data_IF_696035648826
#
_entry.id   IF_696035648826
#
_cell.length_a   1.000
_cell.length_b   1.000
_cell.length_c   1.000
_cell.angle_alpha   90.00
_cell.angle_beta   90.00
_cell.angle_gamma   90.00
#
_symmetry.space_group_name_H-M   'P 1'
#
loop_
_entity.id
_entity.type
_entity.pdbx_description
1 polymer ?
#
# COMPACT_ATOMS: atom_id res chain seq x y z
N UNK A 1 0.52 -7.30 53.48
CA UNK A 1 0.04 -6.51 52.48
C UNK A 1 0.47 -6.92 51.12
N UNK A 2 -0.49 -6.63 50.19
CA UNK A 2 -0.28 -7.36 48.70
C UNK A 2 0.72 -7.13 48.11
N UNK A 3 1.56 -7.48 47.18
CA UNK A 3 2.23 -7.23 46.19
C UNK A 3 2.03 -7.54 44.80
N UNK A 4 1.08 -6.98 43.84
CA UNK A 4 0.16 -7.41 42.66
C UNK A 4 1.88 -7.12 41.83
N UNK A 5 2.07 -8.90 41.41
CA UNK A 5 2.80 -8.77 40.36
C UNK A 5 1.94 -8.56 38.94
N UNK A 6 2.14 -7.02 38.33
CA UNK A 6 1.68 -6.88 37.10
C UNK A 6 2.00 -7.87 35.55
N UNK A 7 1.76 -9.30 35.89
CA UNK A 7 2.35 -10.32 34.69
C UNK A 7 1.58 -9.31 33.24
N UNK A 8 2.78 -8.34 33.05
CA UNK A 8 2.47 -7.93 31.80
C UNK A 8 2.49 -9.21 30.07
N UNK A 9 1.34 -9.73 30.58
CA UNK A 9 1.13 -10.65 28.87
C UNK A 9 1.12 -9.59 27.52
N UNK A 10 2.26 -9.67 27.58
CA UNK A 10 2.26 -9.33 26.13
C UNK A 10 2.19 -10.01 24.98
N UNK A 11 1.04 -9.40 24.11
CA UNK A 11 0.54 -9.77 23.13
C UNK A 11 0.82 -10.82 22.40
N UNK A 12 1.37 -12.64 22.83
CA UNK A 12 2.31 -13.05 22.02
C UNK A 12 1.05 -13.85 21.26
N UNK A 13 -0.34 -13.79 21.48
CA UNK A 13 -1.67 -14.54 21.23
C UNK A 13 -2.56 -13.47 20.10
N UNK A 14 -2.30 -12.49 20.42
CA UNK A 14 -2.78 -11.40 19.74
C UNK A 14 -2.90 -11.88 17.91
N UNK A 15 -1.45 -11.96 17.73
CA UNK A 15 -0.79 -11.62 16.16
C UNK A 15 -1.74 -13.59 15.68
N UNK A 16 -1.16 -14.58 16.27
CA UNK A 16 -2.22 -15.58 16.04
C UNK A 16 -3.76 -16.16 15.86
N UNK A 17 -4.36 -15.19 17.40
CA UNK A 17 -5.66 -15.19 16.82
C UNK A 17 -6.15 -14.27 15.85
N UNK A 18 -5.98 -13.17 15.30
CA UNK A 18 -5.72 -12.61 14.01
C UNK A 18 -6.15 -13.06 12.69
N UNK A 19 -4.66 -14.07 13.14
CA UNK A 19 -4.25 -14.71 11.77
C UNK A 19 -5.71 -15.83 11.52
N UNK A 20 -5.63 -16.41 12.67
CA UNK A 20 -6.80 -17.77 12.42
C UNK A 20 -7.76 -16.99 12.61
N UNK A 21 -8.15 -16.48 13.01
CA UNK A 21 -9.72 -15.73 12.59
C UNK A 21 -9.50 -15.11 10.74
N UNK A 22 -8.36 -14.75 10.57
CA UNK A 22 -8.64 -14.58 8.72
C UNK A 22 -8.54 -16.12 7.99
N UNK A 23 -7.85 -16.70 8.99
CA UNK A 23 -7.80 -17.99 7.83
C UNK A 23 -9.38 -18.48 8.18
N UNK A 24 -9.99 -18.67 9.28
CA UNK A 24 -11.25 -19.44 9.90
C UNK A 24 -12.47 -18.22 8.52
N UNK A 25 -11.91 -17.22 8.61
CA UNK A 25 -13.27 -16.03 7.51
C UNK A 25 -13.01 -16.37 6.28
N UNK A 26 -11.54 -16.92 5.74
CA UNK A 26 -11.30 -16.88 4.63
C UNK A 26 -11.75 -18.67 3.95
N UNK A 27 -11.81 -19.46 5.11
CA UNK A 27 -12.57 -21.02 4.67
C UNK A 27 -14.22 -20.52 4.78
N UNK A 28 -14.81 -19.79 5.43
CA UNK A 28 -16.46 -19.56 5.42
C UNK A 28 -16.48 -18.93 4.20
N UNK A 29 -15.99 -18.26 3.91
CA UNK A 29 -15.78 -17.73 2.41
C UNK A 29 -16.11 -18.31 1.72
N UNK A 30 -14.98 -19.51 1.25
CA UNK A 30 -14.33 -20.76 0.57
C UNK A 30 -15.81 -21.30 0.11
N UNK A 31 -16.55 -21.97 1.38
CA UNK A 31 -17.63 -22.69 1.77
C UNK A 31 -18.93 -22.00 1.43
N UNK A 32 -18.76 -20.84 1.90
CA UNK A 32 -20.06 -19.90 0.71
C UNK A 32 -20.02 -19.65 -0.65
N UNK A 33 -19.16 -19.59 -0.87
CA UNK A 33 -18.89 -19.47 -2.55
C UNK A 33 -18.93 -20.72 -3.06
N UNK A 34 -18.63 -21.79 -2.25
CA UNK A 34 -19.24 -23.42 -2.72
C UNK A 34 -20.78 -23.50 -2.60
N UNK A 35 -21.06 -23.16 -1.58
CA UNK A 35 -22.60 -23.56 -1.10
C UNK A 35 -23.77 -22.56 -2.55
N UNK A 36 -23.16 -21.10 -2.86
CA UNK A 36 -23.96 -20.70 -3.25
C UNK A 36 -23.17 -20.42 -4.93
N UNK A 37 -22.75 -21.57 -5.59
CA UNK A 37 -21.70 -21.24 -6.68
C UNK A 37 -22.52 -21.25 -7.83
N UNK A 38 -24.02 -21.01 -8.18
CA UNK A 38 -24.34 -20.67 -9.12
C UNK A 38 -24.15 -18.86 -9.05
N UNK A 39 -24.97 -18.42 -7.79
CA UNK A 39 -24.94 -17.22 -7.35
C UNK A 39 -23.62 -16.70 -7.63
N UNK A 40 -22.67 -17.14 -7.34
CA UNK A 40 -20.92 -16.89 -7.59
C UNK A 40 -20.23 -16.54 -9.39
N UNK A 41 -21.26 -17.85 -9.87
CA UNK A 41 -19.96 -17.73 -10.73
C UNK A 41 -21.12 -16.86 -11.67
N UNK A 42 -22.29 -16.16 -11.35
CA UNK A 42 -23.01 -15.09 -12.08
C UNK A 42 -22.81 -13.84 -11.39
N UNK A 43 -22.50 -13.32 -10.26
CA UNK A 43 -21.84 -12.38 -9.99
C UNK A 43 -20.04 -12.07 -10.26
N UNK A 44 -19.50 -13.24 -10.45
CA UNK A 44 -17.94 -12.84 -11.28
C UNK A 44 -17.88 -12.46 -12.88
N UNK A 45 -18.70 -13.20 -13.46
CA UNK A 45 -19.27 -12.72 -14.80
C UNK A 45 -19.62 -11.48 -15.18
N UNK A 46 -21.19 -11.24 -14.47
CA UNK A 46 -21.61 -10.22 -14.14
C UNK A 46 -20.24 -8.85 -13.85
N UNK A 47 -19.98 -9.05 -13.32
CA UNK A 47 -18.94 -7.86 -12.88
C UNK A 47 -17.52 -7.81 -14.30
N UNK A 48 -17.14 -8.92 -14.47
CA UNK A 48 -16.37 -8.93 -15.90
C UNK A 48 -17.17 -8.61 -16.63
N UNK A 49 -18.49 -8.49 -17.15
CA UNK A 49 -19.44 -8.12 -18.14
C UNK A 49 -19.13 -6.81 -18.15
N UNK A 50 -19.61 -5.92 -16.95
CA UNK A 50 -19.69 -4.60 -17.29
C UNK A 50 -18.21 -4.20 -17.38
N UNK A 51 -16.81 -4.36 -16.38
CA UNK A 51 -15.88 -3.81 -17.26
C UNK A 51 -14.97 -4.41 -18.08
N UNK A 52 -15.62 -5.25 -18.95
CA UNK A 52 -15.11 -5.17 -20.52
C UNK A 52 -16.21 -4.38 -21.43
N UNK A 53 -17.36 -3.92 -20.80
CA UNK A 53 -18.23 -3.03 -21.73
C UNK A 53 -17.50 -1.40 -21.41
N UNK A 54 -17.14 -1.23 -20.73
CA UNK A 54 -16.34 -0.24 -19.71
C UNK A 54 -14.82 0.24 -21.41
N UNK A 55 -14.84 -0.72 -21.66
CA UNK A 55 -13.49 -0.89 -22.16
C UNK A 55 -13.54 -1.43 -23.92
N UNK A 56 -14.89 -1.39 -23.90
CA UNK A 56 -15.60 -1.86 -25.45
C UNK A 56 -15.36 -0.32 -26.19
N UNK A 57 -14.13 -0.28 -27.19
CA UNK A 57 -14.26 0.91 -27.93
C UNK A 57 -14.19 0.05 -29.60
N UNK A 58 -14.38 0.81 -30.61
CA UNK A 58 -14.86 0.77 -31.81
C UNK A 58 -13.62 0.03 -32.68
N UNK A 59 -12.38 0.15 -32.28
CA UNK A 59 -11.59 -0.43 -32.73
C UNK A 59 -11.25 -1.90 -32.48
N UNK A 60 -11.48 -2.39 -30.94
CA UNK A 60 -11.53 -3.35 -30.28
C UNK A 60 -12.70 -4.59 -30.15
N UNK A 61 -13.96 -3.62 -30.66
CA UNK A 61 -14.95 -4.12 -30.20
C UNK A 61 -15.45 -5.48 -30.81
N UNK A 62 -14.61 -6.15 -31.89
CA UNK A 62 -14.35 -7.62 -32.65
C UNK A 62 -13.76 -8.15 -31.49
N UNK A 63 -12.83 -7.99 -30.70
CA UNK A 63 -11.64 -8.98 -29.44
C UNK A 63 -13.18 -8.40 -28.13
N UNK A 64 -13.41 -7.86 -27.90
CA UNK A 64 -13.64 -7.05 -26.62
C UNK A 64 -15.27 -8.27 -26.88
N UNK A 65 -16.10 -7.93 -27.89
CA UNK A 65 -17.44 -8.60 -27.83
C UNK A 65 -17.91 -10.00 -28.10
N UNK A 66 -16.61 -10.85 -28.01
CA UNK A 66 -16.30 -12.10 -28.12
C UNK A 66 -16.17 -12.70 -26.81
N UNK A 67 -15.67 -11.43 -25.92
CA UNK A 67 -15.43 -12.10 -24.49
C UNK A 67 -16.82 -11.34 -24.07
N UNK A 68 -17.65 -10.05 -23.58
CA UNK A 68 -18.83 -9.90 -23.37
C UNK A 68 -19.36 -10.95 -23.80
N UNK A 69 -20.19 -11.94 -25.17
CA UNK A 69 -20.63 -12.26 -25.37
C UNK A 69 -20.55 -13.77 -24.34
N UNK A 70 -19.49 -14.09 -24.14
CA UNK A 70 -18.79 -15.58 -23.89
C UNK A 70 -19.63 -15.16 -22.44
N UNK A 71 -19.63 -14.17 -21.56
CA UNK A 71 -19.84 -13.41 -20.08
C UNK A 71 -20.63 -13.93 -19.96
N UNK A 72 -21.70 -12.97 -21.42
CA UNK A 72 -23.18 -12.83 -20.83
C UNK A 72 -23.99 -14.37 -21.41
N UNK A 73 -23.47 -14.76 -21.77
CA UNK A 73 -24.29 -16.82 -21.76
C UNK A 73 -23.58 -17.81 -20.82
N UNK A 74 -22.61 -17.72 -20.32
CA UNK A 74 -21.98 -18.24 -19.08
C UNK A 74 -23.31 -17.80 -17.79
N UNK A 75 -23.43 -16.39 -17.79
CA UNK A 75 -24.08 -15.77 -16.90
C UNK A 75 -25.15 -16.44 -16.73
N UNK A 76 -26.32 -16.54 -18.09
CA UNK A 76 -27.88 -16.46 -18.42
C UNK A 76 -27.96 -18.48 -18.12
N UNK A 77 -26.61 -19.15 -18.03
CA UNK A 77 -26.69 -20.42 -18.12
C UNK A 77 -26.04 -20.83 -16.65
N UNK A 78 -25.92 -19.92 -15.95
CA UNK A 78 -25.01 -19.91 -14.21
C UNK A 78 -25.37 -21.38 -13.75
N UNK A 79 -26.80 -21.43 -13.54
CA UNK A 79 -27.01 -22.84 -12.81
C UNK A 79 -26.47 -24.18 -13.52
N UNK A 80 -26.23 -24.18 -14.56
CA UNK A 80 -25.68 -25.43 -14.80
C UNK A 80 -24.14 -25.66 -15.79
N UNK A 81 -23.45 -24.13 -15.12
CA UNK A 81 -21.91 -24.28 -15.14
C UNK A 81 -21.37 -25.01 -14.15
N UNK A 82 -20.51 -25.45 -14.78
CA UNK A 82 -19.29 -26.54 -14.16
C UNK A 82 -18.54 -25.46 -13.54
N UNK A 83 -17.60 -25.89 -12.80
CA UNK A 83 -16.49 -25.55 -12.33
C UNK A 83 -14.82 -25.20 -13.21
N UNK A 84 -14.74 -26.27 -14.01
CA UNK A 84 -13.82 -26.11 -15.08
C UNK A 84 -14.37 -25.32 -15.83
N UNK A 85 -15.60 -25.88 -16.41
CA UNK A 85 -16.08 -24.55 -17.55
C UNK A 85 -15.84 -23.59 -17.02
N UNK A 86 -16.58 -22.49 -15.71
CA UNK A 86 -16.33 -21.49 -15.44
C UNK A 86 -14.94 -20.80 -15.23
N UNK A 87 -13.83 -21.99 -14.81
CA UNK A 87 -12.25 -21.40 -14.89
C UNK A 87 -11.72 -21.18 -16.08
N UNK A 88 -12.32 -21.91 -17.35
CA UNK A 88 -11.56 -22.00 -18.62
C UNK A 88 -12.34 -20.48 -18.93
N UNK A 89 -13.56 -19.91 -18.90
CA UNK A 89 -13.84 -18.70 -18.67
C UNK A 89 -13.96 -17.10 -17.86
N UNK A 90 -13.08 -17.57 -17.02
CA UNK A 90 -12.30 -16.79 -16.13
C UNK A 90 -11.15 -16.47 -17.11
N UNK A 91 -10.24 -17.60 -17.18
CA UNK A 91 -9.03 -17.43 -17.69
C UNK A 91 -8.99 -16.86 -19.31
N UNK A 92 -10.00 -17.04 -19.69
CA UNK A 92 -10.30 -16.01 -20.95
C UNK A 92 -10.82 -14.74 -21.27
N UNK A 93 -10.93 -14.64 -19.85
CA UNK A 93 -11.67 -12.92 -19.51
C UNK A 93 -10.84 -12.02 -18.68
N UNK A 94 -10.22 -12.80 -17.58
CA UNK A 94 -9.52 -12.24 -16.60
C UNK A 94 -8.45 -10.81 -16.88
N UNK A 95 -8.26 -11.33 -18.09
CA UNK A 95 -6.86 -10.48 -18.42
C UNK A 95 -7.08 -8.53 -18.29
N UNK A 96 -8.42 -8.75 -18.78
CA UNK A 96 -9.30 -7.24 -18.19
C UNK A 96 -9.06 -6.08 -16.55
N UNK A 97 -8.35 -7.10 -15.74
CA UNK A 97 -8.40 -6.80 -14.42
C UNK A 97 -6.97 -6.32 -14.32
N UNK A 98 -6.02 -6.58 -15.33
CA UNK A 98 -4.89 -6.78 -15.16
C UNK A 98 -4.64 -4.80 -15.94
N UNK A 99 -5.67 -4.67 -16.93
CA UNK A 99 -5.65 -3.29 -17.68
C UNK A 99 -6.19 -2.36 -16.30
N UNK A 100 -6.98 -2.50 -15.29
CA UNK A 100 -7.62 -1.57 -14.44
C UNK A 100 -6.72 -1.68 -13.29
N UNK A 101 -5.91 -2.59 -12.78
CA UNK A 101 -4.87 -3.17 -11.92
C UNK A 101 -3.74 -2.24 -12.11
N UNK A 102 -3.22 -2.03 -13.50
CA UNK A 102 -2.17 -1.26 -13.59
C UNK A 102 -2.28 0.51 -13.30
N UNK A 103 -3.08 0.99 -13.73
CA UNK A 103 -3.32 2.27 -13.01
C UNK A 103 -3.28 2.67 -11.78
N UNK A 104 -3.89 1.81 -11.15
CA UNK A 104 -4.13 1.48 -9.90
C UNK A 104 -2.60 1.42 -8.91
N UNK A 105 -1.83 0.31 -9.42
CA UNK A 105 -0.44 0.59 -9.13
C UNK A 105 0.57 1.80 -9.41
N UNK A 106 0.29 2.31 -10.67
CA UNK A 106 0.95 3.89 -10.59
C UNK A 106 0.36 4.20 -9.62
N UNK A 107 -0.60 4.91 -9.47
CA UNK A 107 -0.91 5.94 -8.55
C UNK A 107 -0.66 5.35 -7.13
N UNK A 108 -0.88 4.45 -6.86
CA UNK A 108 -0.49 4.06 -5.30
C UNK A 108 1.31 4.13 -5.22
N UNK A 109 1.93 3.85 -6.10
CA UNK A 109 3.39 3.55 -6.12
C UNK A 109 3.76 5.22 -6.10
N UNK A 110 2.84 5.82 -7.31
CA UNK A 110 3.57 7.06 -7.04
C UNK A 110 2.86 8.17 -5.55
N UNK A 111 2.04 7.53 -4.84
CA UNK A 111 1.47 8.49 -3.68
C UNK A 111 2.45 7.97 -2.56
N UNK A 112 2.31 6.17 -2.39
CA UNK A 112 3.87 5.48 -1.72
C UNK A 112 5.20 6.78 -1.90
N UNK A 113 5.95 6.90 -3.00
CA UNK A 113 7.08 7.49 -3.66
C UNK A 113 7.05 9.34 -3.24
N UNK A 114 5.91 9.27 -3.03
CA UNK A 114 5.52 11.20 -2.74
C UNK A 114 5.33 11.55 -1.04
N UNK A 115 4.82 10.25 -0.29
CA UNK A 115 4.75 9.69 1.17
C UNK A 115 5.52 10.17 1.59
N UNK A 116 5.42 11.31 2.88
CA UNK A 116 6.18 11.95 3.61
C UNK A 116 7.05 11.08 5.01
N UNK A 117 6.25 10.09 5.12
CA UNK A 117 6.95 8.83 6.12
C UNK A 117 8.06 8.00 5.33
N UNK A 118 8.25 8.23 3.85
CA UNK A 118 9.53 7.10 3.66
C UNK A 118 10.66 8.01 3.65
N UNK A 119 12.17 6.94 4.44
CA UNK A 119 13.16 7.53 5.15
C UNK A 119 14.22 7.78 3.77
N UNK A 120 13.88 8.08 2.78
CA UNK A 120 14.27 8.71 1.67
C UNK A 120 13.94 10.36 1.26
N UNK A 121 13.02 10.84 2.04
CA UNK A 121 12.65 11.92 2.09
C UNK A 121 12.76 12.50 3.62
N UNK A 122 12.57 11.63 4.40
CA UNK A 122 13.05 12.33 5.89
C UNK A 122 14.28 12.05 6.65
N UNK A 123 15.25 11.49 6.21
CA UNK A 123 16.64 11.89 6.35
C UNK A 123 17.40 12.64 5.63
N UNK A 124 17.38 13.92 5.79
CA UNK A 124 17.92 14.92 5.13
C UNK A 124 19.65 14.06 5.92
N UNK A 125 20.57 14.50 4.43
CA UNK A 125 21.58 14.56 5.28
C UNK A 125 22.20 15.57 5.65
N UNK A 126 22.59 15.15 7.00
CA UNK A 126 23.46 16.34 8.22
C UNK A 126 24.59 16.10 8.39
N UNK A 127 25.34 17.15 8.18
CA UNK A 127 26.73 17.57 8.16
C UNK A 127 26.89 18.60 8.36
N UNK A 128 27.97 18.60 9.63
CA UNK A 128 28.61 19.20 10.66
C UNK A 128 28.20 21.10 10.29
N UNK A 129 28.36 21.15 8.86
CA UNK A 129 28.43 22.70 8.73
C UNK A 129 26.92 22.66 8.12
N UNK A 130 25.82 21.87 8.12
CA UNK A 130 24.43 21.79 8.05
C UNK A 130 23.23 21.75 9.34
N UNK A 131 24.23 21.34 10.35
CA UNK A 131 23.19 20.61 11.55
C UNK A 131 23.15 21.96 12.29
N UNK A 132 23.99 23.31 12.38
CA UNK A 132 24.33 24.14 13.44
C UNK A 132 22.64 24.88 13.11
N UNK A 133 22.55 25.42 11.86
CA UNK A 133 21.80 26.14 10.84
C UNK A 133 20.09 25.29 10.84
N UNK A 134 20.10 23.70 11.50
CA UNK A 134 18.74 23.51 11.48
C UNK A 134 18.35 23.55 12.82
N UNK A 135 19.36 23.45 13.58
CA UNK A 135 19.38 23.52 15.15
C UNK A 135 18.64 24.99 15.63
N UNK A 136 19.32 25.96 14.92
CA UNK A 136 19.21 27.49 15.30
C UNK A 136 17.22 27.72 14.90
N UNK A 137 16.72 26.88 14.10
CA UNK A 137 15.17 26.93 13.70
C UNK A 137 14.33 26.61 15.02
N UNK A 138 15.10 25.84 16.50
CA UNK A 138 14.37 24.95 17.13
C UNK A 138 14.99 25.81 18.42
N UNK A 139 16.43 26.30 18.68
CA UNK A 139 16.76 26.71 19.44
C UNK A 139 17.88 28.08 19.18
N UNK A 140 16.56 29.34 19.69
CA UNK A 140 17.23 30.94 18.94
C UNK A 140 18.09 31.07 19.97
N UNK A 141 18.52 30.64 21.10
CA UNK A 141 19.70 30.63 21.86
C UNK A 141 20.84 30.67 21.26
N UNK A 142 21.08 29.88 19.60
CA UNK A 142 22.17 29.66 19.55
C UNK A 142 22.30 30.49 18.06
N UNK A 143 21.69 30.86 17.41
CA UNK A 143 21.32 31.85 16.54
C UNK A 143 22.65 32.94 16.73
N UNK A 144 23.05 33.58 17.44
CA UNK A 144 23.89 34.55 17.51
C UNK A 144 25.46 34.30 17.56
N UNK A 145 25.53 32.71 18.12
CA UNK A 145 27.05 32.34 18.36
C UNK A 145 27.53 31.63 16.78
N UNK A 146 26.12 31.12 16.57
CA UNK A 146 26.30 30.77 14.80
C UNK A 146 26.44 32.11 13.46
N UNK A 147 25.81 33.28 14.27
CA UNK A 147 25.96 34.19 13.14
C UNK A 147 28.03 34.84 13.28
N UNK A 148 27.87 35.05 14.87
CA UNK A 148 29.72 35.35 14.76
C UNK A 148 30.45 34.21 14.52
N UNK A 149 30.40 32.94 14.52
CA UNK A 149 31.21 32.23 13.77
C UNK A 149 31.01 32.10 12.13
N UNK A 150 32.24 32.27 11.27
CA UNK A 150 32.65 31.85 10.22
C UNK A 150 32.20 30.04 9.71
N UNK A 151 32.43 30.02 8.28
CA UNK A 151 32.48 28.79 7.63
C UNK A 151 32.43 27.64 8.45
N UNK A 152 33.59 27.66 9.21
CA UNK A 152 34.15 26.35 10.56
C UNK A 152 33.62 26.29 11.46
N UNK A 153 32.78 27.54 11.90
CA UNK A 153 32.35 27.61 13.20
C UNK A 153 33.57 28.10 14.20
N UNK A 154 33.08 27.66 15.81
CA UNK A 154 34.10 28.08 16.69
C UNK A 154 35.28 27.32 17.03
N UNK A 155 35.47 26.16 15.79
CA UNK A 155 36.06 24.90 15.96
C UNK A 155 37.78 25.68 15.60
N UNK A 156 38.04 26.41 14.82
CA UNK A 156 39.27 26.67 14.43
C UNK A 156 39.26 28.68 14.64
N UNK A 157 38.29 29.05 15.83
CA UNK A 157 38.16 30.11 15.66
C UNK A 157 39.54 30.99 16.76
N UNK A 158 40.58 31.02 16.47
CA UNK A 158 42.09 31.43 17.38
C UNK A 158 41.82 33.05 17.32
N UNK A 159 40.44 33.69 17.53
CA UNK A 159 40.77 35.27 18.23
C UNK A 159 40.69 35.92 19.87
N UNK A 160 41.07 36.38 20.40
CA UNK A 160 41.48 36.50 21.51
C UNK A 160 40.42 36.38 22.43
N UNK A 161 39.30 36.62 22.47
CA UNK A 161 38.36 36.56 22.96
C UNK A 161 38.02 34.92 23.36
N UNK A 162 37.85 34.45 22.46
CA UNK A 162 37.71 32.91 22.04
C UNK A 162 38.88 31.36 22.11
N UNK A 163 40.24 32.14 22.41
CA UNK A 163 40.79 31.18 22.84
C UNK A 163 40.78 30.37 23.81
N UNK A 164 39.49 30.34 24.58
CA UNK A 164 39.98 29.29 25.63
C UNK A 164 39.51 28.13 25.47
N UNK A 165 40.14 27.66 24.59
CA UNK A 165 40.84 25.96 24.29
C UNK A 165 42.37 25.68 23.82
N UNK A 166 43.05 26.55 24.62
CA UNK A 166 44.59 26.60 24.73
C UNK A 166 44.98 25.90 26.23
#
# INVERSE_FOLDING_TARGET
MWGIAMQNRQSQGAWEGEQAQMLLALCAAVLLCWMFFDIFVYWTTWTLYWLWKMVDFPFIHAWAGGKINLLADVANHAKAVTLDEWLEVMNATSGILLLFLLPLVIVSSWGLAQHPVLPFRSKRLVNIHTLPGLVSRFAPSVIPVLAASGPDGLMNDTSPSNAWAL
#
